data_IF_772559036006
#
_entry.id   IF_772559036006
#
_cell.length_a   1.000
_cell.length_b   1.000
_cell.length_c   1.000
_cell.angle_alpha   90.00
_cell.angle_beta   90.00
_cell.angle_gamma   90.00
#
_symmetry.space_group_name_H-M   'P 1'
#
loop_
_entity.id
_entity.type
_entity.pdbx_description
1 polymer ?
#
# COMPACT_ATOMS: atom_id res chain seq x y z
N UNK A 1 -35.64 19.03 13.67
CA UNK A 1 -36.87 18.61 14.02
C UNK A 1 -37.86 17.83 15.16
N UNK A 2 -37.38 18.88 16.20
CA UNK A 2 -38.00 18.26 17.58
C UNK A 2 -39.58 17.25 17.83
N UNK A 3 -39.19 16.68 18.89
CA UNK A 3 -40.41 16.31 19.28
C UNK A 3 -42.09 16.37 19.04
N UNK A 4 -41.97 17.83 19.47
CA UNK A 4 -43.12 19.16 19.28
C UNK A 4 -43.27 18.96 18.05
N UNK A 5 -42.84 19.55 17.30
CA UNK A 5 -42.82 20.00 15.73
C UNK A 5 -43.31 18.40 15.15
N UNK A 6 -43.14 17.64 15.26
CA UNK A 6 -44.00 15.88 14.94
C UNK A 6 -45.42 16.12 15.46
N UNK A 7 -45.09 16.60 16.76
CA UNK A 7 -46.49 16.44 17.11
C UNK A 7 -47.86 17.35 16.74
N UNK A 8 -47.40 18.87 16.40
CA UNK A 8 -47.89 19.92 15.68
C UNK A 8 -48.08 19.70 14.48
N UNK A 9 -47.22 18.70 13.66
CA UNK A 9 -47.20 18.63 12.11
C UNK A 9 -48.34 17.22 12.19
N UNK A 10 -48.71 16.24 12.83
CA UNK A 10 -49.63 15.32 12.81
C UNK A 10 -50.67 16.06 13.21
N UNK A 11 -50.73 16.93 14.36
CA UNK A 11 -51.99 17.90 14.36
C UNK A 11 -52.74 18.23 13.36
N UNK A 12 -51.67 19.22 12.60
CA UNK A 12 -52.01 20.31 11.16
C UNK A 12 -52.40 18.99 9.69
N UNK A 13 -52.38 17.72 9.81
CA UNK A 13 -52.51 16.92 9.00
C UNK A 13 -53.92 16.22 9.09
N UNK A 14 -54.16 15.92 10.44
CA UNK A 14 -55.53 15.61 10.80
C UNK A 14 -56.07 17.03 10.78
N UNK A 15 -56.19 17.30 10.96
CA UNK A 15 -56.99 18.92 11.15
C UNK A 15 -57.40 19.68 9.33
N UNK A 16 -56.15 19.20 8.46
CA UNK A 16 -56.66 19.17 7.12
C UNK A 16 -57.51 17.83 6.84
N UNK A 17 -57.16 17.04 7.19
CA UNK A 17 -58.41 15.97 6.99
C UNK A 17 -60.07 15.91 6.96
N UNK A 18 -60.07 16.45 7.86
CA UNK A 18 -60.98 16.90 8.99
C UNK A 18 -61.81 18.17 7.90
N UNK A 19 -61.14 19.04 7.77
CA UNK A 19 -61.76 20.08 6.54
C UNK A 19 -62.01 19.42 5.36
N UNK A 20 -61.56 18.43 4.91
CA UNK A 20 -61.58 17.74 3.52
C UNK A 20 -62.67 17.30 3.35
N UNK A 21 -63.09 16.59 4.47
CA UNK A 21 -64.22 15.47 4.82
C UNK A 21 -65.35 16.56 4.87
N UNK A 22 -65.19 17.66 5.57
CA UNK A 22 -66.58 18.34 6.13
C UNK A 22 -66.88 19.25 4.66
N UNK A 23 -65.94 20.03 3.51
CA UNK A 23 -66.16 20.04 2.48
C UNK A 23 -67.18 19.03 1.64
N UNK A 24 -66.54 18.00 1.71
CA UNK A 24 -66.98 16.56 1.11
C UNK A 24 -68.72 16.59 1.06
N UNK A 25 -68.87 16.75 2.79
CA UNK A 25 -69.98 16.47 2.95
C UNK A 25 -71.02 17.74 2.93
N UNK A 26 -70.58 19.01 2.22
CA UNK A 26 -71.35 20.13 2.42
C UNK A 26 -71.62 20.71 3.39
N UNK A 27 -71.04 20.69 4.25
CA UNK A 27 -71.20 21.46 5.61
C UNK A 27 -70.20 22.63 5.88
N UNK A 28 -70.29 23.43 5.01
CA UNK A 28 -69.48 24.93 4.64
C UNK A 28 -69.32 25.52 5.93
N UNK A 29 -70.14 25.99 6.79
CA UNK A 29 -69.87 27.15 8.40
C UNK A 29 -69.24 25.61 9.31
N UNK A 30 -69.06 24.96 9.36
CA UNK A 30 -68.49 23.67 10.15
C UNK A 30 -66.86 23.63 9.45
N UNK A 31 -66.76 23.61 8.02
CA UNK A 31 -65.40 24.08 7.21
C UNK A 31 -64.61 25.09 7.82
N UNK A 32 -65.22 26.36 7.73
CA UNK A 32 -64.60 27.24 8.13
C UNK A 32 -64.00 27.71 9.19
N UNK A 33 -64.75 27.27 10.26
CA UNK A 33 -64.65 27.46 11.54
C UNK A 33 -63.34 26.63 11.81
N UNK A 34 -63.21 25.12 10.88
CA UNK A 34 -62.15 23.93 11.30
C UNK A 34 -60.92 25.06 10.69
N UNK A 35 -60.74 25.18 9.12
CA UNK A 35 -59.96 26.41 8.56
C UNK A 35 -59.14 27.32 9.52
N UNK A 36 -60.16 27.64 10.52
CA UNK A 36 -59.27 28.93 11.15
C UNK A 36 -58.67 28.61 12.45
N UNK A 37 -58.50 27.33 13.19
CA UNK A 37 -57.91 26.15 13.41
C UNK A 37 -56.53 26.15 13.21
N UNK A 38 -56.99 25.14 11.95
CA UNK A 38 -55.75 24.86 11.20
C UNK A 38 -54.85 26.23 10.96
N UNK A 39 -55.26 27.45 10.29
CA UNK A 39 -54.38 28.60 10.49
C UNK A 39 -53.66 28.77 11.76
N UNK A 40 -54.08 29.05 12.88
CA UNK A 40 -54.05 28.95 13.98
C UNK A 40 -52.64 28.20 14.15
N UNK A 41 -52.85 26.41 13.96
CA UNK A 41 -51.92 25.71 13.98
C UNK A 41 -50.49 25.86 13.03
N UNK A 42 -50.79 26.19 12.16
CA UNK A 42 -49.69 26.45 11.15
C UNK A 42 -48.93 27.56 11.53
N UNK A 43 -49.77 28.76 11.72
CA UNK A 43 -48.88 29.91 12.62
C UNK A 43 -47.81 29.59 13.88
N UNK A 44 -48.51 28.83 14.70
CA UNK A 44 -47.73 28.10 15.61
C UNK A 44 -46.40 27.15 15.39
N UNK A 45 -46.75 26.28 14.25
CA UNK A 45 -45.75 25.72 13.40
C UNK A 45 -44.67 26.20 13.60
N UNK A 46 -44.99 27.43 12.32
CA UNK A 46 -44.13 28.34 11.68
C UNK A 46 -43.30 29.00 12.90
N UNK A 47 -43.85 29.44 14.07
CA UNK A 47 -43.04 30.08 14.99
C UNK A 47 -42.08 29.27 16.11
N UNK A 48 -42.42 28.14 15.59
CA UNK A 48 -41.49 27.21 16.50
C UNK A 48 -40.52 26.14 15.38
N UNK A 49 -40.34 26.46 14.00
CA UNK A 49 -39.73 26.49 13.07
C UNK A 49 -38.64 27.93 12.78
N UNK A 50 -38.77 28.83 13.50
CA UNK A 50 -37.99 30.28 13.50
C UNK A 50 -37.49 30.11 14.87
N UNK A 51 -37.97 29.47 15.76
CA UNK A 51 -37.11 29.79 16.79
C UNK A 51 -35.91 28.36 16.73
N UNK A 52 -36.54 27.06 16.14
CA UNK A 52 -35.52 26.25 16.09
C UNK A 52 -34.36 26.82 15.30
N UNK A 53 -34.47 27.67 13.97
CA UNK A 53 -33.73 28.00 13.23
C UNK A 53 -32.79 29.23 13.61
N UNK A 54 -33.40 29.75 14.76
CA UNK A 54 -32.51 31.12 15.63
C UNK A 54 -31.60 30.35 16.55
N UNK A 55 -31.90 29.11 17.33
CA UNK A 55 -30.94 27.88 18.07
C UNK A 55 -30.07 27.83 17.30
N UNK A 56 -29.98 27.13 16.23
CA UNK A 56 -29.47 26.76 15.62
C UNK A 56 -28.25 28.10 15.21
N UNK A 57 -28.73 29.11 14.51
CA UNK A 57 -27.85 30.11 14.41
C UNK A 57 -26.98 30.59 15.73
N UNK A 58 -27.73 30.65 16.97
CA UNK A 58 -27.29 30.94 17.52
C UNK A 58 -25.84 29.61 18.35
N UNK A 59 -25.95 28.39 18.55
CA UNK A 59 -25.13 27.49 18.58
C UNK A 59 -23.58 27.57 17.19
N UNK A 60 -24.03 27.78 16.44
CA UNK A 60 -23.49 28.09 15.28
C UNK A 60 -22.75 29.48 15.58
N UNK A 61 -22.81 30.17 16.05
CA UNK A 61 -22.10 31.97 16.73
C UNK A 61 -21.87 31.95 17.44
N UNK A 62 -21.97 30.21 18.87
CA UNK A 62 -21.17 30.11 20.05
C UNK A 62 -19.84 29.47 19.86
N UNK A 63 -19.99 28.07 18.72
CA UNK A 63 -19.21 27.39 18.65
C UNK A 63 -18.22 28.26 17.49
N UNK A 64 -18.17 29.36 16.66
CA UNK A 64 -17.61 29.94 16.27
C UNK A 64 -16.90 30.55 17.06
N UNK A 65 -17.29 30.83 18.20
CA UNK A 65 -16.96 32.31 19.28
C UNK A 65 -15.60 31.46 20.64
N UNK A 66 -16.40 30.10 20.89
CA UNK A 66 -15.64 29.38 21.05
C UNK A 66 -14.26 28.69 20.42
N UNK A 67 -14.15 28.51 18.32
CA UNK A 67 -12.73 28.08 17.86
C UNK A 67 -12.12 29.64 18.60
N UNK A 68 -12.41 31.02 18.17
CA UNK A 68 -11.68 32.22 18.01
C UNK A 68 -11.16 32.02 19.52
N UNK A 69 -11.71 32.08 20.48
CA UNK A 69 -11.24 32.11 21.45
C UNK A 69 -10.20 31.01 21.65
N UNK A 70 -10.04 29.63 21.31
CA UNK A 70 -9.10 28.88 21.35
C UNK A 70 -8.11 29.43 20.09
N UNK A 71 -8.09 29.87 19.10
CA UNK A 71 -7.54 30.47 18.15
C UNK A 71 -6.19 31.81 19.40
N UNK A 72 -6.84 32.15 19.99
CA UNK A 72 -6.36 33.21 20.53
C UNK A 72 -5.05 32.90 21.99
N UNK A 73 -5.36 31.43 22.41
CA UNK A 73 -4.68 30.88 23.38
C UNK A 73 -3.55 29.66 22.66
N UNK A 74 -3.50 29.76 20.84
CA UNK A 74 -2.42 28.57 20.92
C UNK A 74 -1.09 29.97 20.59
N UNK A 75 0.16 29.20 21.09
CA UNK A 75 0.89 30.10 20.94
C UNK A 75 1.23 30.24 19.38
N UNK A 76 1.88 31.18 18.84
CA UNK A 76 2.12 31.75 17.12
C UNK A 76 2.53 30.18 16.61
N UNK A 77 1.64 29.43 15.54
CA UNK A 77 2.47 28.95 14.56
C UNK A 77 3.72 29.17 14.15
N UNK A 78 5.03 28.76 15.11
CA UNK A 78 6.46 28.91 14.51
C UNK A 78 6.50 27.92 13.87
N UNK A 79 7.74 27.73 12.51
CA UNK A 79 7.99 27.02 11.48
C UNK A 79 8.74 25.77 12.32
N UNK A 80 9.22 25.60 13.28
CA UNK A 80 9.37 24.40 13.92
C UNK A 80 7.92 23.59 14.36
N UNK A 81 6.87 23.72 14.87
CA UNK A 81 5.44 23.14 15.15
C UNK A 81 4.74 22.76 13.75
N UNK A 82 5.31 23.70 12.60
CA UNK A 82 4.75 22.98 11.53
C UNK A 82 5.88 21.89 10.53
N UNK A 83 6.70 22.08 11.23
CA UNK A 83 7.74 20.64 11.06
C UNK A 83 7.30 19.42 11.21
N UNK A 84 7.04 19.72 12.60
CA UNK A 84 6.87 18.72 13.79
C UNK A 84 5.35 17.95 13.71
N UNK A 85 4.12 18.75 13.11
CA UNK A 85 2.71 18.53 12.53
C UNK A 85 2.91 17.73 11.34
N UNK A 86 4.00 17.99 10.32
CA UNK A 86 4.48 17.44 9.13
C UNK A 86 4.68 16.14 9.76
N UNK A 87 6.02 15.83 10.14
CA UNK A 87 6.54 14.73 10.49
C UNK A 87 5.59 13.36 11.56
N UNK A 88 4.79 13.67 11.89
CA UNK A 88 4.12 13.30 12.80
C UNK A 88 2.46 13.05 11.86
N UNK A 89 2.06 13.67 10.81
CA UNK A 89 1.39 13.33 9.36
C UNK A 89 2.25 12.03 8.61
N UNK A 90 3.69 12.46 8.51
CA UNK A 90 4.38 11.49 7.91
C UNK A 90 4.51 9.89 8.56
N UNK A 91 4.28 10.08 9.97
CA UNK A 91 4.44 8.96 10.92
C UNK A 91 3.36 8.35 10.96
N UNK A 92 2.25 9.02 10.90
CA UNK A 92 0.66 8.33 10.75
C UNK A 92 0.58 7.58 10.15
N UNK A 93 0.57 8.15 8.10
CA UNK A 93 0.58 7.73 7.50
C UNK A 93 1.36 6.57 6.91
N UNK A 94 2.44 6.53 7.19
CA UNK A 94 3.44 5.66 7.32
C UNK A 94 2.57 4.25 8.09
N UNK A 95 2.64 4.46 9.15
CA UNK A 95 1.89 3.44 10.19
C UNK A 95 0.09 3.36 9.73
N UNK A 96 -0.50 3.83 8.84
CA UNK A 96 -1.36 3.07 8.64
C UNK A 96 -2.49 3.78 9.75
N UNK A 97 -2.11 5.06 10.63
CA UNK A 97 -3.35 5.37 11.65
C UNK A 97 -3.27 7.08 11.26
N UNK A 98 -4.72 7.06 11.57
CA UNK A 98 -5.14 8.21 11.37
C UNK A 98 -4.49 9.30 12.35
N UNK A 99 -3.89 10.85 11.33
CA UNK A 99 -3.26 11.78 11.58
C UNK A 99 -4.41 12.53 12.98
N UNK A 100 -3.48 13.13 13.78
CA UNK A 100 -3.96 13.83 14.83
C UNK A 100 -4.63 15.06 14.48
N UNK A 101 -5.66 15.03 15.50
CA UNK A 101 -6.75 16.46 14.41
C UNK A 101 -5.84 17.65 14.87
N UNK A 102 -5.41 17.77 16.00
CA UNK A 102 -4.26 18.73 16.16
C UNK A 102 -3.49 19.18 15.37
N UNK A 103 -2.73 17.99 14.69
CA UNK A 103 -1.83 18.10 13.62
C UNK A 103 -2.11 18.76 12.27
N UNK A 104 -3.67 18.03 12.47
CA UNK A 104 -4.32 18.26 10.67
C UNK A 104 -4.55 19.72 11.38
N UNK A 105 -5.16 20.72 11.83
CA UNK A 105 -5.27 21.83 12.09
C UNK A 105 -3.99 22.52 11.98
N UNK A 106 -2.92 22.64 12.08
CA UNK A 106 -1.92 23.21 12.16
C UNK A 106 -1.39 23.59 10.70
N UNK A 107 -1.51 22.66 10.26
CA UNK A 107 -1.27 22.44 8.68
C UNK A 107 -2.01 23.03 7.66
N UNK A 108 -3.34 23.01 8.53
CA UNK A 108 -4.47 23.34 8.03
C UNK A 108 -4.22 25.06 8.28
N UNK A 109 -3.88 25.63 9.12
CA UNK A 109 -3.90 27.23 9.53
C UNK A 109 -2.37 27.84 9.25
N UNK A 110 -1.47 27.00 8.81
CA UNK A 110 -0.83 27.47 8.16
C UNK A 110 -0.67 27.27 6.47
N UNK A 111 -1.76 26.88 6.26
CA UNK A 111 -2.54 27.02 4.67
C UNK A 111 -2.96 28.47 4.50
N UNK A 112 -4.33 28.73 5.87
CA UNK A 112 -4.52 29.99 5.51
C UNK A 112 -4.14 31.19 5.92
N UNK A 113 -2.57 31.24 6.36
CA UNK A 113 -2.00 32.17 6.87
C UNK A 113 -1.45 33.12 5.92
N UNK A 114 -1.23 32.37 4.25
CA UNK A 114 -1.01 33.27 3.27
C UNK A 114 -1.93 34.11 2.27
N UNK A 115 -2.82 34.27 2.32
CA UNK A 115 -4.02 35.04 2.44
C UNK A 115 -4.26 36.13 2.89
N UNK A 116 -3.07 37.19 2.07
CA UNK A 116 -2.77 38.62 2.39
C UNK A 116 -4.17 39.87 1.73
N UNK A 117 -4.52 40.54 2.13
CA UNK A 117 -5.82 40.91 1.49
C UNK A 117 -5.39 42.51 0.98
N UNK A 118 -4.06 42.63 0.54
CA UNK A 118 -3.80 43.95 -0.41
C UNK A 118 -3.58 43.15 -1.79
N UNK A 119 -4.37 44.06 -2.67
CA UNK A 119 -4.58 43.65 -3.99
C UNK A 119 -2.96 44.19 -4.69
N UNK A 120 -2.22 43.12 -5.62
CA UNK A 120 -0.94 43.33 -5.70
C UNK A 120 -1.49 42.82 -7.67
N UNK A 121 -1.52 43.04 -8.43
CA UNK A 121 -1.97 42.99 -10.21
C UNK A 121 -0.44 41.84 -10.04
N UNK A 122 -0.72 40.75 -9.49
CA UNK A 122 -0.13 39.66 -10.35
C UNK A 122 -0.75 39.07 -10.73
N UNK A 123 -0.41 38.87 -12.34
CA UNK A 123 -1.28 37.95 -13.66
C UNK A 123 -0.84 36.42 -12.57
N UNK A 124 -2.05 35.62 -12.58
CA UNK A 124 -1.67 34.59 -11.95
C UNK A 124 -1.01 33.84 -13.57
N UNK A 125 0.05 33.12 -13.11
CA UNK A 125 0.46 32.14 -13.89
C UNK A 125 -0.09 30.97 -13.35
N UNK A 126 -0.70 30.47 -13.97
CA UNK A 126 -1.46 29.13 -14.04
C UNK A 126 -0.34 27.57 -13.59
N UNK A 127 0.35 28.34 -12.48
CA UNK A 127 0.81 27.20 -12.11
C UNK A 127 0.23 26.12 -11.80
N UNK A 128 -0.19 25.07 -12.21
CA UNK A 128 -0.95 24.24 -12.04
C UNK A 128 0.51 23.21 -10.95
N UNK A 129 0.14 23.52 -9.46
CA UNK A 129 0.90 23.05 -8.59
C UNK A 129 0.62 21.26 -8.77
N UNK A 130 -0.45 20.77 -9.35
CA UNK A 130 -0.33 19.58 -9.16
C UNK A 130 0.60 18.49 -10.09
N UNK A 131 1.31 18.24 -8.83
CA UNK A 131 2.63 16.87 -9.58
C UNK A 131 1.67 15.83 -9.77
N UNK A 132 2.22 15.92 -10.99
CA UNK A 132 1.32 14.87 -12.19
C UNK A 132 2.30 13.49 -11.66
N UNK A 133 1.55 12.54 -11.52
CA UNK A 133 2.36 10.98 -10.85
C UNK A 133 2.44 10.39 -12.22
N UNK A 134 3.58 9.89 -12.93
CA UNK A 134 3.54 8.97 -14.06
C UNK A 134 3.00 7.30 -13.23
N UNK A 135 1.57 7.10 -14.20
CA UNK A 135 1.92 5.75 -13.86
C UNK A 135 2.70 5.00 -14.18
N UNK A 136 3.16 3.63 -13.39
CA UNK A 136 4.43 2.88 -13.30
C UNK A 136 4.35 1.67 -12.30
N UNK A 137 4.51 0.89 -12.63
CA UNK A 137 4.64 -0.77 -11.82
C UNK A 137 5.13 -0.75 -10.61
N UNK A 138 4.24 -1.09 -9.73
CA UNK A 138 4.69 -0.75 -7.96
C UNK A 138 5.05 -2.10 -7.62
N UNK A 139 6.38 -2.86 -8.15
CA UNK A 139 6.15 -4.57 -7.97
C UNK A 139 6.50 -4.43 -6.32
N UNK A 140 6.22 -5.38 -5.69
CA UNK A 140 5.95 -5.31 -4.23
C UNK A 140 6.60 -6.62 -3.91
N UNK A 141 7.62 -7.73 -3.71
CA UNK A 141 8.42 -8.93 -3.72
C UNK A 141 8.15 -9.34 -2.43
N UNK A 142 8.33 -8.08 -1.20
CA UNK A 142 7.61 -8.57 0.34
C UNK A 142 6.37 -9.43 0.75
N UNK A 143 5.24 -9.09 -0.56
CA UNK A 143 4.45 -10.45 0.08
C UNK A 143 4.03 -11.32 -0.60
N UNK A 144 5.42 -12.03 -0.75
CA UNK A 144 5.42 -13.68 -1.79
C UNK A 144 7.01 -14.18 -0.70
N UNK A 145 7.88 -13.27 -0.09
CA UNK A 145 8.87 -13.83 0.97
C UNK A 145 7.71 -14.14 2.58
N UNK A 146 8.50 -14.81 3.03
CA UNK A 146 8.27 -14.87 4.59
C UNK A 146 8.76 -13.63 5.41
N UNK A 147 8.04 -13.20 6.52
CA UNK A 147 8.45 -12.14 7.19
C UNK A 147 8.79 -12.18 8.23
N UNK A 148 9.59 -12.27 8.89
CA UNK A 148 10.10 -12.58 10.19
C UNK A 148 10.61 -11.09 11.33
N UNK A 149 9.46 -10.77 12.09
CA UNK A 149 10.05 -9.40 13.03
C UNK A 149 10.88 -9.82 14.00
N UNK A 150 12.03 -9.27 14.07
CA UNK A 150 12.96 -9.37 14.98
C UNK A 150 13.55 -8.18 15.22
N UNK A 151 14.31 -8.56 17.29
CA UNK A 151 14.37 -7.45 18.06
C UNK A 151 15.95 -7.15 17.89
N UNK A 152 16.29 -8.15 17.78
CA UNK A 152 18.36 -8.46 17.70
C UNK A 152 19.07 -7.57 16.46
N UNK A 153 20.31 -7.02 16.85
CA UNK A 153 20.69 -7.18 15.77
C UNK A 153 21.48 -8.13 15.01
N UNK A 154 21.83 -9.23 15.36
CA UNK A 154 22.12 -10.34 14.85
C UNK A 154 21.63 -11.48 15.43
N UNK A 155 21.51 -12.74 14.53
CA UNK A 155 20.97 -13.87 15.60
C UNK A 155 20.85 -15.45 14.33
N UNK A 156 20.71 -16.02 15.17
CA UNK A 156 20.24 -17.80 13.94
C UNK A 156 19.28 -18.54 14.13
N UNK A 157 18.84 -18.89 12.94
CA UNK A 157 17.43 -20.03 12.94
C UNK A 157 18.13 -21.00 12.66
N UNK A 158 17.58 -22.06 13.71
CA UNK A 158 18.07 -23.58 13.31
C UNK A 158 16.82 -24.01 12.14
N UNK A 159 17.18 -24.51 11.01
CA UNK A 159 16.13 -25.29 9.84
C UNK A 159 16.94 -26.85 10.09
N UNK A 160 15.89 -27.69 9.73
CA UNK A 160 16.40 -28.75 9.00
C UNK A 160 16.97 -29.06 7.56
N UNK A 161 18.24 -29.66 7.49
CA UNK A 161 18.82 -28.97 6.12
C UNK A 161 18.31 -29.92 5.10
N UNK A 162 18.28 -31.49 5.65
CA UNK A 162 17.27 -32.19 4.29
C UNK A 162 16.21 -33.21 5.15
N UNK A 163 15.13 -33.23 4.96
CA UNK A 163 14.30 -34.15 5.43
C UNK A 163 14.34 -36.02 4.71
N UNK A 164 14.92 -36.55 5.72
CA UNK A 164 15.50 -38.16 5.34
C UNK A 164 14.18 -38.39 5.38
N UNK A 165 13.92 -39.09 4.17
CA UNK A 165 12.82 -40.18 3.72
C UNK A 165 12.61 -41.48 3.67
N UNK A 166 14.21 -41.84 4.00
CA UNK A 166 14.85 -42.82 4.25
C UNK A 166 14.12 -44.01 4.86
N UNK A 167 13.68 -45.50 4.46
CA UNK A 167 12.69 -46.07 5.67
C UNK A 167 13.48 -46.98 6.60
N UNK A 168 13.18 -47.44 7.65
CA UNK A 168 13.36 -47.93 8.70
C UNK A 168 13.98 -49.15 8.19
N UNK A 169 14.89 -49.92 8.59
CA UNK A 169 15.30 -51.00 8.14
C UNK A 169 14.65 -52.28 8.85
N UNK A 170 14.71 -53.10 8.47
CA UNK A 170 13.89 -54.22 8.89
C UNK A 170 14.66 -55.00 9.99
N UNK A 171 14.08 -55.28 10.99
CA UNK A 171 14.88 -56.05 12.12
C UNK A 171 14.06 -57.34 12.36
N UNK A 172 15.22 -58.65 12.29
CA UNK A 172 14.44 -59.59 12.44
C UNK A 172 14.20 -59.82 14.34
N UNK A 173 13.11 -60.92 14.46
CA UNK A 173 12.98 -60.65 16.34
C UNK A 173 13.91 -60.84 17.06
N UNK A 174 14.98 -61.25 17.00
CA UNK A 174 16.06 -61.35 17.93
C UNK A 174 16.84 -60.52 16.89
N UNK A 175 17.76 -59.61 15.98
CA UNK A 175 17.98 -58.76 15.77
C UNK A 175 18.68 -57.53 16.15
N UNK A 176 19.92 -57.21 16.46
CA UNK A 176 20.72 -55.88 16.16
C UNK A 176 19.81 -54.71 15.96
N UNK A 177 19.37 -53.51 16.44
CA UNK A 177 19.03 -52.28 15.96
C UNK A 177 20.88 -52.08 14.98
N UNK A 178 20.07 -51.50 14.12
CA UNK A 178 21.46 -50.77 12.96
C UNK A 178 21.48 -49.55 13.22
N UNK A 179 22.61 -48.34 13.47
CA UNK A 179 22.67 -47.12 13.58
C UNK A 179 22.17 -46.47 12.05
N UNK A 180 21.32 -45.55 12.26
CA UNK A 180 20.61 -44.86 11.26
C UNK A 180 20.85 -43.30 11.29
N UNK A 181 20.62 -42.38 10.25
CA UNK A 181 21.20 -41.91 10.53
C UNK A 181 20.46 -40.38 11.10
N UNK A 182 20.71 -39.28 11.68
CA UNK A 182 20.10 -38.33 12.61
C UNK A 182 19.83 -37.18 12.14
N UNK A 183 18.94 -36.62 11.86
CA UNK A 183 18.11 -35.80 11.28
C UNK A 183 19.29 -34.57 11.19
N UNK A 184 19.79 -33.83 10.63
CA UNK A 184 21.06 -32.71 9.74
C UNK A 184 20.31 -31.55 10.43
N UNK A 185 20.49 -30.47 11.15
CA UNK A 185 20.28 -29.14 11.18
C UNK A 185 21.34 -28.11 10.85
N UNK A 186 20.96 -27.01 9.57
CA UNK A 186 21.49 -25.70 9.01
C UNK A 186 21.00 -24.60 10.17
N UNK A 187 22.34 -23.80 10.30
CA UNK A 187 22.14 -22.66 10.76
C UNK A 187 22.20 -21.67 9.74
N UNK A 188 21.05 -20.82 9.69
CA UNK A 188 21.07 -19.73 9.39
C UNK A 188 21.31 -18.22 10.01
N UNK A 189 22.32 -17.65 9.85
CA UNK A 189 22.62 -16.43 10.66
C UNK A 189 22.34 -15.28 9.55
N UNK A 190 21.45 -14.55 10.56
CA UNK A 190 21.34 -13.24 10.22
C UNK A 190 22.06 -11.99 10.52
N UNK A 191 22.30 -10.69 9.45
CA UNK A 191 22.94 -9.58 10.62
C UNK A 191 22.02 -8.74 9.98
N UNK A 192 21.45 -7.67 10.89
CA UNK A 192 20.71 -6.55 10.08
C UNK A 192 21.34 -5.49 10.14
N UNK A 193 21.33 -5.10 8.73
CA UNK A 193 22.38 -3.50 7.94
C UNK A 193 21.35 -2.68 7.82
N UNK A 194 21.62 -1.78 8.31
CA UNK A 194 21.29 -0.45 7.92
C UNK A 194 20.65 0.17 6.66
N UNK A 195 20.10 0.37 6.20
CA UNK A 195 19.83 1.20 4.66
C UNK A 195 19.14 2.48 4.66
N UNK A 196 19.31 3.37 4.11
CA UNK A 196 18.46 4.54 3.87
C UNK A 196 19.54 5.92 3.33
N UNK A 197 19.13 7.12 3.26
CA UNK A 197 19.31 7.89 2.31
C UNK A 197 18.57 9.08 2.93
N UNK A 198 19.42 10.37 2.66
CA UNK A 198 19.68 11.62 3.12
C UNK A 198 18.57 12.08 2.12
N UNK A 199 17.76 13.34 1.60
CA UNK A 199 17.42 14.72 0.73
C UNK A 199 16.93 15.55 1.15
N UNK A 200 17.27 16.90 0.74
CA UNK A 200 16.91 17.79 0.97
C UNK A 200 16.14 17.97 0.00
N UNK A 201 15.41 19.25 0.73
CA UNK A 201 14.19 20.44 0.13
C UNK A 201 14.21 21.30 0.23
N UNK A 202 14.04 22.44 -0.67
CA UNK A 202 14.22 23.60 -0.40
C UNK A 202 12.66 24.14 1.00
N UNK A 203 12.88 25.08 1.60
CA UNK A 203 11.93 25.16 2.25
C UNK A 203 10.52 26.50 1.56
N UNK A 204 11.17 27.19 0.88
CA UNK A 204 10.63 27.92 -0.03
C UNK A 204 9.70 26.78 -1.07
N UNK A 205 9.86 26.09 -1.31
CA UNK A 205 9.31 24.45 -2.28
C UNK A 205 8.38 24.44 -1.44
N UNK A 206 8.74 24.21 -0.16
CA UNK A 206 7.14 23.83 0.76
C UNK A 206 6.43 24.71 1.15
N UNK A 207 6.71 25.88 0.90
CA UNK A 207 5.94 26.99 1.79
C UNK A 207 5.18 27.26 0.77
N UNK A 208 5.60 27.34 -0.76
CA UNK A 208 4.15 27.44 -2.17
C UNK A 208 3.67 26.72 -2.36
N UNK A 209 3.81 24.73 -2.04
CA UNK A 209 2.94 24.07 -2.10
C UNK A 209 3.15 22.76 -1.53
N UNK A 210 3.17 23.13 -0.24
CA UNK A 210 3.62 21.93 0.78
C UNK A 210 2.64 20.97 1.04
N UNK A 211 1.55 20.56 0.80
CA UNK A 211 0.33 19.35 0.43
C UNK A 211 0.67 18.86 -0.37
N UNK A 212 0.99 19.12 -1.20
CA UNK A 212 1.38 18.33 -2.75
C UNK A 212 2.77 17.41 -2.65
N UNK A 213 3.64 18.54 -2.58
CA UNK A 213 4.65 17.98 -2.48
C UNK A 213 5.34 16.79 -1.46
N UNK A 214 4.63 17.11 0.09
CA UNK A 214 4.86 16.54 0.85
C UNK A 214 4.39 14.87 0.54
N UNK A 215 3.06 14.82 0.12
CA UNK A 215 2.52 14.03 -0.24
C UNK A 215 3.37 13.18 -1.49
N UNK A 216 3.81 13.65 -2.30
CA UNK A 216 4.27 13.34 -3.52
C UNK A 216 5.83 12.64 -2.76
N UNK A 217 6.47 12.98 -2.08
CA UNK A 217 7.83 12.88 -1.39
C UNK A 217 7.39 11.76 -0.27
N UNK A 218 6.50 11.38 0.52
CA UNK A 218 6.19 10.32 0.88
C UNK A 218 5.95 9.22 0.17
N UNK A 219 5.12 9.11 -1.07
CA UNK A 219 5.26 8.24 -2.35
C UNK A 219 6.35 7.66 -2.70
N UNK A 220 6.99 9.14 -2.96
CA UNK A 220 8.53 8.49 -3.87
C UNK A 220 9.65 7.75 -2.82
N UNK A 221 9.52 8.29 -1.09
CA UNK A 221 10.13 7.57 -0.34
C UNK A 221 9.67 6.02 -0.11
N UNK A 222 8.70 5.38 -0.23
CA UNK A 222 7.55 4.43 -0.25
C UNK A 222 7.98 3.25 -1.31
N UNK A 223 8.25 4.20 -2.20
CA UNK A 223 8.58 3.72 -3.74
C UNK A 223 10.11 3.12 -3.76
N UNK A 224 10.73 3.93 -3.38
CA UNK A 224 12.59 3.70 -2.86
C UNK A 224 12.82 2.60 -1.99
N UNK A 225 12.15 2.46 -0.65
CA UNK A 225 11.64 1.78 0.13
C UNK A 225 11.95 0.09 -0.41
N UNK A 226 10.89 -0.12 -1.13
CA UNK A 226 10.10 -1.02 -1.57
C UNK A 226 11.26 -1.54 -2.50
N UNK A 227 11.53 -0.61 -3.34
CA UNK A 227 13.03 -1.24 -4.74
C UNK A 227 14.14 -1.37 -3.92
N UNK A 228 14.29 -0.88 -3.30
CA UNK A 228 15.59 -1.47 -2.07
C UNK A 228 15.19 -3.08 -1.62
N UNK A 229 14.02 -2.96 -1.43
CA UNK A 229 14.01 -4.47 -0.46
C UNK A 229 13.74 -5.31 -1.66
N UNK A 230 13.07 -5.18 -2.79
CA UNK A 230 12.60 -5.91 -3.99
C UNK A 230 14.57 -5.88 -4.49
N UNK A 231 15.52 -5.36 -4.54
CA UNK A 231 17.25 -5.56 -4.82
C UNK A 231 17.61 -6.14 -4.15
N UNK A 232 17.38 -6.16 -2.81
CA UNK A 232 17.73 -7.14 -1.98
C UNK A 232 17.21 -8.69 -1.84
N UNK A 233 15.80 -8.94 -2.22
CA UNK A 233 15.43 -9.89 -2.40
C UNK A 233 15.46 -10.83 -3.41
N UNK A 234 15.80 -9.97 -4.50
CA UNK A 234 16.39 -10.06 -5.99
C UNK A 234 17.77 -10.92 -5.79
N UNK A 235 18.57 -10.31 -5.59
CA UNK A 235 20.21 -10.82 -4.94
C UNK A 235 19.74 -11.89 -4.00
N UNK A 236 19.33 -12.25 -3.20
CA UNK A 236 19.26 -13.54 -2.14
C UNK A 236 18.82 -14.36 -3.21
N UNK A 237 17.82 -14.14 -4.41
CA UNK A 237 17.56 -15.11 -5.09
C UNK A 237 18.85 -15.76 -5.87
N UNK A 238 19.28 -14.26 -6.46
CA UNK A 238 20.31 -14.83 -7.28
C UNK A 238 21.67 -15.67 -6.62
N UNK A 239 21.86 -15.23 -5.59
CA UNK A 239 22.65 -15.67 -4.67
C UNK A 239 22.51 -17.81 -4.46
N UNK A 240 20.89 -17.57 -4.19
CA UNK A 240 20.37 -19.41 -4.06
C UNK A 240 20.60 -19.98 -5.74
N UNK A 241 20.43 -19.26 -6.75
CA UNK A 241 20.34 -20.44 -8.16
C UNK A 241 21.83 -19.90 -8.58
N UNK A 242 23.03 -18.84 -8.38
CA UNK A 242 24.21 -19.32 -9.14
C UNK A 242 24.50 -20.05 -9.30
N UNK A 243 25.18 -20.57 -10.47
CA UNK A 243 25.42 -22.07 -11.09
C UNK A 243 24.44 -23.07 -11.02
N UNK A 244 23.03 -23.20 -10.92
CA UNK A 244 22.25 -24.03 -11.08
C UNK A 244 21.18 -23.37 -12.09
N UNK A 245 21.58 -22.65 -13.05
CA UNK A 245 20.24 -21.98 -13.94
C UNK A 245 20.09 -23.20 -14.90
N UNK A 246 18.69 -22.88 -15.23
CA UNK A 246 18.51 -24.10 -16.31
C UNK A 246 17.87 -22.96 -17.54
N UNK A 247 18.77 -24.08 -18.91
CA UNK A 247 18.00 -23.31 -20.05
C UNK A 247 16.98 -23.79 -20.13
N UNK A 248 15.87 -22.34 -20.71
CA UNK A 248 14.69 -23.04 -20.88
C UNK A 248 14.53 -22.57 -22.79
N UNK A 249 14.35 -23.70 -22.95
CA UNK A 249 14.45 -23.13 -25.05
C UNK A 249 12.78 -23.62 -25.07
N UNK A 250 12.17 -24.81 -24.83
CA UNK A 250 10.99 -24.89 -25.17
C UNK A 250 9.61 -25.20 -23.61
N UNK A 251 8.50 -26.13 -24.34
CA UNK A 251 7.33 -26.22 -23.29
C UNK A 251 8.12 -27.54 -22.43
N UNK A 252 8.78 -28.33 -23.27
CA UNK A 252 8.98 -29.63 -22.14
C UNK A 252 10.15 -29.13 -21.11
N UNK A 253 10.95 -28.51 -21.73
CA UNK A 253 12.24 -27.95 -20.32
C UNK A 253 11.27 -26.74 -18.80
N UNK A 254 10.40 -26.40 -19.55
CA UNK A 254 10.05 -25.75 -19.10
C UNK A 254 8.97 -26.52 -17.68
N UNK A 255 8.62 -27.70 -18.53
CA UNK A 255 7.62 -28.68 -17.46
C UNK A 255 8.81 -29.32 -16.71
N UNK A 256 9.91 -29.52 -17.25
CA UNK A 256 10.51 -30.36 -16.31
C UNK A 256 11.18 -30.03 -14.63
N UNK A 257 10.87 -28.92 -14.80
CA UNK A 257 11.30 -27.37 -13.54
C UNK A 257 10.06 -28.25 -13.06
N UNK A 258 9.12 -27.70 -13.02
CA UNK A 258 8.01 -28.02 -11.75
C UNK A 258 7.67 -29.27 -11.47
N UNK A 259 8.21 -30.42 -12.68
CA UNK A 259 7.57 -31.83 -12.22
C UNK A 259 9.02 -33.43 -11.66
N UNK A 260 10.26 -32.13 -12.51
CA UNK A 260 11.09 -33.45 -11.99
C UNK A 260 12.36 -32.54 -11.05
N UNK A 261 12.80 -30.91 -11.10
CA UNK A 261 12.96 -30.27 -10.53
C UNK A 261 12.67 -30.01 -8.79
N UNK A 262 11.35 -29.28 -9.28
CA UNK A 262 10.67 -28.97 -7.65
C UNK A 262 10.15 -30.56 -6.98
N UNK A 263 10.76 -30.50 -5.56
CA UNK A 263 9.86 -31.14 -4.86
C UNK A 263 8.40 -30.90 -4.88
N UNK A 264 7.34 -32.34 -5.21
CA UNK A 264 5.84 -32.04 -5.18
C UNK A 264 5.33 -31.55 -3.90
N UNK A 265 5.74 -31.13 -2.85
CA UNK A 265 5.26 -30.34 -1.69
C UNK A 265 5.49 -28.68 -2.42
N UNK A 266 6.33 -28.13 -3.03
CA UNK A 266 6.81 -27.08 -2.84
C UNK A 266 6.00 -26.74 -4.57
N UNK A 267 5.72 -27.67 -5.31
CA UNK A 267 4.91 -27.59 -6.69
C UNK A 267 3.54 -26.95 -6.42
N UNK A 268 3.25 -27.52 -5.03
CA UNK A 268 1.59 -27.05 -5.14
C UNK A 268 1.62 -25.61 -4.81
N UNK A 269 2.48 -25.12 -4.05
CA UNK A 269 2.50 -23.32 -3.73
C UNK A 269 3.10 -22.66 -4.66
N UNK A 270 4.09 -23.27 -5.38
CA UNK A 270 4.72 -22.85 -6.60
C UNK A 270 4.08 -21.95 -7.34
N UNK A 271 4.69 -20.35 -7.89
CA UNK A 271 4.50 -19.36 -8.67
C UNK A 271 5.71 -18.84 -9.71
N UNK A 272 5.59 -18.34 -10.65
CA UNK A 272 6.37 -18.11 -11.46
C UNK A 272 6.30 -15.95 -11.50
N UNK A 273 7.95 -15.74 -11.14
CA UNK A 273 7.94 -14.59 -11.23
C UNK A 273 9.11 -14.03 -13.24
N UNK A 274 8.66 -13.70 -14.13
CA UNK A 274 9.42 -13.13 -15.18
C UNK A 274 9.27 -11.38 -15.05
N UNK A 275 10.36 -10.76 -16.23
CA UNK A 275 9.79 -9.65 -16.47
C UNK A 275 9.10 -9.60 -17.43
N UNK A 276 8.84 -8.27 -18.29
CA UNK A 276 8.16 -8.18 -19.37
C UNK A 276 8.67 -9.59 -20.41
N UNK A 277 9.94 -9.26 -20.45
CA UNK A 277 10.31 -9.64 -21.87
C UNK A 277 10.01 -11.04 -21.85
N UNK A 278 9.93 -12.19 -20.63
CA UNK A 278 10.09 -13.43 -19.94
C UNK A 278 8.50 -13.68 -20.57
N UNK A 279 7.61 -12.94 -20.09
CA UNK A 279 6.55 -12.90 -20.11
C UNK A 279 5.90 -12.75 -21.46
N UNK A 280 6.90 -11.87 -22.07
CA UNK A 280 6.08 -11.73 -23.96
C UNK A 280 6.41 -12.74 -24.26
N UNK A 281 7.45 -13.70 -24.23
CA UNK A 281 7.54 -14.97 -24.47
C UNK A 281 6.64 -16.31 -24.04
N UNK A 282 6.38 -16.07 -22.96
CA UNK A 282 5.52 -17.15 -22.17
C UNK A 282 4.17 -16.91 -22.90
N UNK A 283 3.84 -16.06 -23.43
CA UNK A 283 2.56 -15.51 -23.67
C UNK A 283 2.35 -16.01 -24.96
N UNK A 284 3.70 -16.10 -25.71
CA UNK A 284 3.63 -16.35 -27.01
C UNK A 284 3.48 -17.49 -27.56
N UNK A 285 3.93 -18.59 -26.35
CA UNK A 285 4.23 -20.01 -26.09
C UNK A 285 2.88 -20.85 -26.56
N UNK A 286 2.77 -21.79 -27.67
CA UNK A 286 1.39 -22.61 -27.89
C UNK A 286 2.34 -23.63 -27.50
N UNK A 287 1.07 -24.69 -27.90
CA UNK A 287 1.43 -26.30 -27.75
C UNK A 287 1.19 -26.83 -29.17
N UNK A 288 1.52 -28.33 -29.55
CA UNK A 288 1.62 -28.41 -30.90
C UNK A 288 0.09 -28.57 -31.64
N UNK A 289 -0.93 -28.63 -30.46
CA UNK A 289 -2.59 -28.03 -31.15
C UNK A 289 -2.62 -25.78 -31.79
N UNK A 290 -1.41 -25.69 -31.25
CA UNK A 290 -1.58 -24.24 -31.60
C UNK A 290 -2.66 -23.13 -30.49
N UNK A 291 -2.85 -23.47 -29.56
CA UNK A 291 -3.40 -22.93 -28.07
C UNK A 291 -1.99 -22.12 -27.42
N UNK A 292 -2.52 -21.07 -26.82
CA UNK A 292 -1.27 -20.68 -26.21
C UNK A 292 -1.55 -21.03 -24.52
N UNK A 293 -0.13 -21.31 -24.07
CA UNK A 293 -0.19 -21.82 -22.57
C UNK A 293 -0.98 -21.54 -21.57
N UNK A 294 -0.55 -20.01 -21.54
CA UNK A 294 -1.17 -19.17 -20.53
C UNK A 294 -2.56 -18.92 -20.57
N UNK A 295 -2.97 -18.96 -19.87
CA UNK A 295 -4.37 -18.95 -19.83
C UNK A 295 -4.93 -18.33 -18.78
N UNK A 296 -5.89 -17.27 -18.32
CA UNK A 296 -6.42 -16.23 -17.42
C UNK A 296 -7.23 -17.04 -16.83
N UNK A 297 -6.56 -16.27 -15.13
CA UNK A 297 -7.11 -17.20 -14.12
C UNK A 297 -9.08 -17.14 -13.92
N UNK A 298 -10.00 -18.20 -14.20
CA UNK A 298 -11.45 -17.98 -13.76
C UNK A 298 -11.81 -16.91 -13.04
N UNK A 299 -11.36 -17.16 -12.17
CA UNK A 299 -11.78 -16.41 -11.16
C UNK A 299 -11.68 -14.95 -11.07
N UNK A 300 -10.24 -15.03 -11.33
CA UNK A 300 -9.58 -13.35 -11.64
C UNK A 300 -9.16 -12.50 -12.80
N UNK A 301 -9.80 -12.53 -13.84
CA UNK A 301 -9.05 -12.00 -15.40
C UNK A 301 -8.03 -11.66 -15.53
N UNK A 302 -7.51 -10.76 -14.02
CA UNK A 302 -6.50 -10.00 -14.75
C UNK A 302 -5.05 -10.92 -14.23
N UNK A 303 -5.36 -11.95 -13.19
CA UNK A 303 -4.16 -12.96 -13.18
C UNK A 303 -4.44 -14.21 -13.83
N UNK A 304 -2.97 -14.43 -14.69
CA UNK A 304 -2.44 -15.21 -16.11
C UNK A 304 -1.79 -16.61 -14.95
N UNK A 305 -2.58 -17.93 -15.64
CA UNK A 305 -2.25 -19.20 -15.13
C UNK A 305 -1.03 -19.91 -16.29
N UNK A 306 0.46 -20.46 -15.64
CA UNK A 306 0.92 -21.24 -16.39
C UNK A 306 0.09 -22.17 -16.41
N UNK A 307 0.15 -23.29 -17.07
CA UNK A 307 -0.63 -24.71 -17.76
C UNK A 307 -1.81 -24.69 -16.57
N UNK A 308 -2.38 -23.57 -16.40
CA UNK A 308 -3.61 -23.63 -15.87
C UNK A 308 -3.37 -23.57 -14.25
N UNK A 309 -2.03 -24.06 -14.11
CA UNK A 309 -1.89 -23.99 -12.76
C UNK A 309 -0.81 -22.80 -11.88
N UNK A 310 -0.21 -22.84 -12.57
CA UNK A 310 0.56 -21.66 -11.79
C UNK A 310 0.66 -20.06 -11.86
N UNK A 311 0.82 -19.64 -10.80
CA UNK A 311 0.49 -17.88 -11.14
C UNK A 311 1.59 -17.39 -11.70
N UNK A 312 1.47 -16.64 -12.93
CA UNK A 312 2.80 -15.77 -13.22
C UNK A 312 2.26 -14.82 -12.62
N UNK A 313 3.41 -14.04 -12.13
CA UNK A 313 4.47 -12.44 -11.99
C UNK A 313 4.66 -12.15 -12.60
N UNK A 314 4.29 -10.70 -13.72
CA UNK A 314 5.01 -10.21 -14.31
C UNK A 314 5.56 -8.93 -13.50
N UNK A 315 7.14 -8.66 -13.48
CA UNK A 315 7.51 -7.73 -13.24
C UNK A 315 8.19 -6.52 -13.98
N UNK A 316 8.68 -5.61 -13.31
CA UNK A 316 9.42 -4.49 -14.51
C UNK A 316 10.74 -4.96 -15.03
N UNK A 317 11.55 -4.46 -15.83
CA UNK A 317 12.00 -4.75 -16.75
C UNK A 317 13.29 -4.57 -15.37
N UNK A 318 12.66 -3.28 -15.07
CA UNK A 318 13.54 -2.20 -13.91
C UNK A 318 13.93 -2.80 -13.13
N UNK A 319 13.05 -3.48 -12.43
CA UNK A 319 13.40 -4.71 -11.27
C UNK A 319 14.08 -5.47 -11.43
N UNK A 320 13.93 -6.88 -12.35
CA UNK A 320 14.14 -7.68 -12.53
C UNK A 320 14.73 -7.51 -14.40
N UNK A 321 15.95 -7.47 -14.39
CA UNK A 321 16.42 -6.99 -15.45
C UNK A 321 16.68 -8.11 -16.67
N UNK A 322 16.63 -8.13 -17.93
CA UNK A 322 17.12 -8.68 -18.99
C UNK A 322 18.40 -9.03 -19.05
N UNK A 323 19.38 -9.93 -18.95
CA UNK A 323 20.93 -9.88 -19.27
C UNK A 323 20.53 -9.97 -20.99
N UNK A 324 21.52 -8.95 -21.43
CA UNK A 324 22.17 -8.87 -22.83
C UNK A 324 23.22 -8.90 -22.84
N UNK A 325 23.95 -10.44 -24.13
CA UNK A 325 24.91 -10.70 -24.48
C UNK A 325 25.21 -9.88 -25.83
N UNK A 326 25.67 -8.82 -25.74
CA UNK A 326 25.80 -8.00 -27.12
C UNK A 326 27.34 -8.87 -28.13
N UNK A 327 28.22 -9.68 -27.32
CA UNK A 327 29.17 -10.32 -28.21
C UNK A 327 28.38 -11.45 -29.14
N UNK A 328 27.25 -12.60 -28.27
CA UNK A 328 26.58 -13.42 -28.87
C UNK A 328 25.08 -13.25 -29.39
N UNK A 329 24.93 -11.82 -29.82
CA UNK A 329 23.39 -11.32 -29.72
C UNK A 329 22.30 -11.83 -28.85
N UNK A 330 22.36 -12.35 -27.96
CA UNK A 330 21.53 -13.25 -27.27
C UNK A 330 20.91 -12.68 -26.58
N UNK A 331 19.68 -12.12 -25.99
CA UNK A 331 18.76 -11.63 -25.06
C UNK A 331 18.54 -12.65 -23.57
N UNK A 332 19.09 -12.76 -22.64
CA UNK A 332 18.46 -13.93 -21.62
C UNK A 332 17.57 -13.24 -20.47
N UNK A 333 16.35 -13.90 -20.72
CA UNK A 333 15.04 -13.81 -19.95
C UNK A 333 15.25 -14.21 -18.28
N UNK A 334 14.91 -13.94 -17.65
CA UNK A 334 14.80 -14.62 -16.08
C UNK A 334 13.73 -14.64 -15.64
N UNK A 335 13.50 -16.54 -15.50
CA UNK A 335 12.24 -17.10 -15.01
C UNK A 335 12.58 -17.65 -13.89
N UNK A 336 12.27 -17.23 -12.18
CA UNK A 336 12.15 -17.77 -11.19
C UNK A 336 11.01 -18.52 -10.81
N UNK A 337 10.89 -19.91 -10.66
CA UNK A 337 9.86 -20.70 -10.84
C UNK A 337 10.17 -21.49 -9.23
N UNK A 338 8.87 -21.35 -8.61
CA UNK A 338 9.07 -22.73 -7.38
C UNK A 338 8.49 -21.10 -6.06
N UNK A 339 8.36 -21.78 -5.03
CA UNK A 339 8.10 -20.65 -3.82
C UNK A 339 9.06 -19.69 -3.16
N UNK A 340 8.47 -18.91 -2.89
CA UNK A 340 9.65 -17.43 -2.63
C UNK A 340 9.68 -17.46 -1.05
N UNK A 341 8.06 -18.25 -0.45
CA UNK A 341 8.26 -18.11 1.02
C UNK A 341 8.85 -19.06 1.41
N UNK A 342 9.16 -19.80 0.98
CA UNK A 342 9.68 -21.09 1.56
C UNK A 342 11.42 -20.78 1.35
N UNK A 343 11.89 -19.98 0.34
CA UNK A 343 13.51 -19.85 -0.12
C UNK A 343 13.65 -18.87 0.58
N UNK A 344 13.06 -18.08 0.94
CA UNK A 344 13.48 -16.52 1.66
C UNK A 344 12.72 -16.25 3.05
N UNK A 345 13.56 -15.55 3.93
CA UNK A 345 12.94 -14.87 4.82
C UNK A 345 13.93 -13.91 4.68
N UNK A 346 12.70 -12.90 4.85
CA UNK A 346 13.16 -11.34 5.28
C UNK A 346 12.99 -11.15 6.59
N UNK A 347 14.01 -11.17 7.61
CA UNK A 347 14.61 -10.20 8.92
C UNK A 347 14.37 -9.15 9.14
N UNK A 348 13.06 -8.41 9.39
CA UNK A 348 12.83 -7.31 9.70
C UNK A 348 12.80 -6.84 10.85
N UNK A 349 13.65 -6.09 11.80
CA UNK A 349 13.70 -5.20 12.77
C UNK A 349 12.86 -4.33 12.96
N UNK A 350 12.80 -2.56 12.37
CA UNK A 350 12.47 -2.09 12.36
C UNK A 350 12.28 -1.32 10.79
N UNK A 351 10.44 -1.12 10.60
CA UNK A 351 10.14 -0.75 9.88
C UNK A 351 10.47 0.76 8.88
N UNK A 352 10.81 1.23 8.18
CA UNK A 352 10.97 2.58 7.67
C UNK A 352 10.78 3.88 8.85
N UNK A 353 11.76 4.51 9.42
CA UNK A 353 11.86 5.57 10.10
C UNK A 353 12.14 6.56 9.33
N UNK A 354 11.54 7.78 9.55
CA UNK A 354 11.52 9.07 8.83
C UNK A 354 11.91 10.21 10.04
N UNK A 355 13.28 10.87 9.75
CA UNK A 355 13.42 11.84 10.68
C UNK A 355 13.51 13.27 9.66
N UNK A 356 13.08 13.95 10.25
CA UNK A 356 13.43 15.24 9.33
C UNK A 356 14.05 16.61 10.75
N UNK A 357 15.09 17.38 10.14
CA UNK A 357 16.06 18.88 10.27
C UNK A 357 16.25 19.32 9.65
N UNK A 358 15.82 20.52 10.02
CA UNK A 358 16.61 22.15 9.38
C UNK A 358 17.99 22.50 9.82
N UNK A 359 18.13 21.85 10.69
CA UNK A 359 19.74 21.95 11.71
C UNK A 359 21.00 20.98 11.02
N UNK A 360 20.26 20.10 10.06
CA UNK A 360 21.08 18.75 9.71
C UNK A 360 22.01 19.35 8.60
N UNK A 361 23.75 19.55 9.47
CA UNK A 361 24.38 19.39 7.86
C UNK A 361 24.40 21.06 6.94
N UNK A 362 24.39 21.20 5.78
CA UNK A 362 24.50 22.44 5.04
C UNK A 362 22.82 22.76 5.10
N UNK A 363 21.74 22.11 5.80
CA UNK A 363 20.64 22.67 5.77
C UNK A 363 20.45 24.00 6.07
N UNK A 364 20.92 24.39 7.26
CA UNK A 364 20.55 25.41 7.91
C UNK A 364 21.31 26.61 6.86
N UNK A 365 22.55 26.42 6.03
CA UNK A 365 23.24 27.58 5.40
C UNK A 365 22.37 27.53 4.34
N UNK A 366 21.23 26.70 3.55
CA UNK A 366 20.84 26.77 2.44
C UNK A 366 19.43 26.60 2.67
N UNK A 367 19.04 27.21 3.68
CA UNK A 367 16.93 27.28 4.19
C UNK A 367 16.43 25.91 2.95
N UNK A 368 17.49 24.55 3.48
CA UNK A 368 16.71 23.52 3.40
C UNK A 368 16.05 22.75 4.37
N UNK A 369 15.20 21.62 4.28
CA UNK A 369 14.96 20.60 5.11
C UNK A 369 15.35 19.61 4.44
N UNK A 370 16.01 18.71 5.56
CA UNK A 370 16.18 17.57 5.12
C UNK A 370 16.19 16.45 5.95
N UNK A 371 15.40 15.41 5.07
CA UNK A 371 14.85 14.69 5.27
C UNK A 371 15.51 13.23 5.26
N UNK A 372 15.72 12.63 6.35
CA UNK A 372 16.72 10.98 6.64
C UNK A 372 15.66 10.23 6.78
N UNK A 373 16.01 9.05 5.39
CA UNK A 373 14.98 7.66 5.64
C UNK A 373 15.78 6.62 6.58
N UNK A 374 15.70 5.73 7.18
CA UNK A 374 15.74 4.60 7.38
C UNK A 374 14.77 3.46 7.63
N UNK A 375 15.31 2.64 7.00
CA UNK A 375 15.11 1.24 6.81
C UNK A 375 16.21 -0.05 7.40
N UNK A 376 15.97 -0.96 8.45
CA UNK A 376 16.42 -1.57 9.14
C UNK A 376 16.59 -3.29 8.86
N UNK A 377 16.93 -4.25 8.27
CA UNK A 377 15.99 -5.46 7.65
C UNK A 377 17.90 -6.32 7.26
N UNK A 378 17.32 -7.22 6.88
CA UNK A 378 18.20 -8.81 6.53
C UNK A 378 17.60 -9.49 5.64
N UNK A 379 17.87 -10.28 4.46
CA UNK A 379 17.40 -11.16 3.95
C UNK A 379 18.18 -12.39 3.51
N UNK A 380 18.03 -13.29 3.96
CA UNK A 380 18.51 -14.76 4.11
C UNK A 380 17.99 -15.83 3.07
N UNK A 381 18.76 -16.74 2.76
CA UNK A 381 18.41 -17.69 1.98
C UNK A 381 18.00 -18.59 3.20
N UNK A 382 16.12 -19.60 2.38
CA UNK A 382 16.45 -20.78 4.31
C UNK A 382 16.40 -21.81 3.07
N UNK A 383 15.54 -22.08 2.03
CA UNK A 383 15.43 -22.98 1.40
C UNK A 383 15.85 -23.05 0.06
N UNK A 384 16.66 -23.76 -0.75
CA UNK A 384 17.53 -23.19 -1.70
C UNK A 384 17.04 -24.29 -3.02
N UNK A 385 16.22 -25.39 -2.09
CA UNK A 385 15.76 -26.30 -3.32
C UNK A 385 14.13 -25.34 -3.50
N UNK A 386 13.66 -24.91 -2.88
CA UNK A 386 12.32 -24.27 -3.21
C UNK A 386 11.92 -23.58 -4.48
N UNK A 387 13.16 -22.70 -5.03
CA UNK A 387 13.39 -22.33 -5.90
C UNK A 387 14.33 -22.58 -6.63
N UNK A 388 13.92 -22.42 -8.50
CA UNK A 388 14.89 -22.91 -9.87
C UNK A 388 14.50 -21.66 -10.68
N UNK A 389 16.04 -20.78 -10.86
CA UNK A 389 15.96 -19.79 -11.90
C UNK A 389 15.89 -20.68 -13.55
N UNK A 390 15.35 -20.13 -14.50
CA UNK A 390 15.03 -20.91 -15.69
C UNK A 390 15.88 -19.79 -16.56
N UNK A 391 16.50 -19.78 -17.44
CA UNK A 391 16.87 -18.36 -18.51
C UNK A 391 16.50 -18.92 -19.86
N UNK A 392 15.52 -18.20 -20.47
CA UNK A 392 14.96 -17.69 -22.04
C UNK A 392 16.00 -17.09 -22.74
N UNK A 393 17.13 -18.08 -23.48
CA UNK A 393 17.86 -17.36 -24.42
C UNK A 393 17.03 -16.89 -25.69
N UNK A 394 16.55 -16.14 -26.19
CA UNK A 394 16.49 -15.75 -27.05
C UNK A 394 17.52 -14.96 -28.20
N UNK A 395 17.91 -15.74 -29.19
CA UNK A 395 18.77 -14.38 -30.28
C UNK A 395 17.89 -13.46 -31.18
N UNK A 396 18.71 -12.12 -30.55
CA UNK A 396 17.88 -11.32 -31.71
C UNK A 396 18.58 -11.45 -33.14
N UNK A 397 17.60 -11.93 -34.03
CA UNK A 397 18.07 -11.19 -35.23
C UNK A 397 18.23 -9.87 -35.71
N UNK A 398 19.41 -9.79 -36.65
CA UNK A 398 19.66 -8.30 -36.44
C UNK A 398 18.79 -7.96 -37.56
#
# INVERSE_FOLDING_TARGET
MNEEMRKKLAEINATKAEVRQLIADGKLDEAESKKAELDALQRAFNLLLSMEDEDEAAAKAQAKKKQELHAEQQPPLTFARIGQAVVNALGAAVNRRKMDDADRQIIQDAMKENSDPDGGLTVPQDIQTRIKELRRSDDNLEQYVNVEPVKTMSGSRVIEKEADTTAWPEIDENGEFTEVETPQFAKIAYTITKKGGKMLCSLELLADTAENILAYLMKWIAKKTRATRNAKILACVDKITTGKEVAVTDLDSLKDIFNVMLDPAITVSSSVWTNQDGFNWLDKLKDKDGKYILQPDPTNATRTLLFGKYPVHKLSNKVLKTAVDASKKTNTYPLICGDLSEAVTLFDREFMTIESSKEAGSAWDKDQLAVKVRDRFDVQPVDTAAIIKGQIAVTTAG
#
